data_IF_387789827887
#
_entry.id   IF_387789827887
#
_cell.length_a   1.000
_cell.length_b   1.000
_cell.length_c   1.000
_cell.angle_alpha   90.00
_cell.angle_beta   90.00
_cell.angle_gamma   90.00
#
_symmetry.space_group_name_H-M   'P 1'
#
loop_
_entity.id
_entity.type
_entity.pdbx_description
1 polymer ?
#
# COMPACT_ATOMS: atom_id res chain seq x y z
N UNK A 1 0.00 -2.31 18.40
CA UNK A 1 -1.45 -2.11 18.14
C UNK A 1 -1.98 -3.84 16.91
N UNK A 2 -2.34 -3.85 16.78
CA UNK A 2 -2.89 -5.35 16.29
C UNK A 2 -2.15 -5.07 14.89
N UNK A 3 -1.63 -6.60 14.39
CA UNK A 3 -1.05 -6.00 13.31
C UNK A 3 -1.76 -6.78 12.08
N UNK A 4 -1.85 -5.85 10.76
CA UNK A 4 -3.37 -6.24 9.79
C UNK A 4 -2.07 -6.30 8.48
N UNK A 5 -2.80 -7.35 7.81
CA UNK A 5 -2.30 -7.73 6.65
C UNK A 5 -3.19 -7.22 5.12
N UNK A 6 -2.84 -6.52 4.71
CA UNK A 6 -3.60 -5.99 3.44
C UNK A 6 -3.14 -6.53 1.77
N UNK A 7 -3.93 -7.41 1.01
CA UNK A 7 -3.40 -7.85 0.05
C UNK A 7 -4.48 -7.57 -0.78
N UNK A 8 -4.26 -7.64 -2.16
CA UNK A 8 -5.03 -7.13 -3.73
C UNK A 8 -4.62 -7.41 -4.81
N UNK A 9 -5.30 -7.70 -5.75
CA UNK A 9 -4.90 -7.85 -7.14
C UNK A 9 -4.83 -6.50 -7.62
N UNK A 10 -3.97 -6.47 -8.60
CA UNK A 10 -3.72 -5.37 -9.52
C UNK A 10 -5.06 -5.60 -10.89
N UNK A 11 -5.60 -4.23 -11.46
CA UNK A 11 -6.13 -4.60 -12.62
C UNK A 11 -5.07 -4.30 -13.44
N UNK A 12 -5.86 -4.63 -14.85
CA UNK A 12 -5.32 -4.84 -16.27
C UNK A 12 -4.45 -3.11 -16.36
N UNK A 13 -2.96 -3.52 -17.13
CA UNK A 13 -2.59 -2.57 -17.14
C UNK A 13 -2.02 -1.45 -15.84
N UNK A 14 -1.82 -2.04 -15.04
CA UNK A 14 -1.81 -1.08 -13.95
C UNK A 14 -0.47 0.02 -13.99
N UNK A 15 0.40 -0.22 -14.63
CA UNK A 15 1.33 0.35 -14.77
C UNK A 15 1.73 1.66 -15.45
N UNK A 16 0.74 1.73 -16.55
CA UNK A 16 0.38 3.03 -17.02
C UNK A 16 -0.49 3.82 -16.25
N UNK A 17 -1.68 2.81 -16.17
CA UNK A 17 -2.92 3.54 -14.93
C UNK A 17 -2.38 4.20 -13.64
N UNK A 18 -1.31 3.76 -12.71
CA UNK A 18 -0.76 4.16 -12.01
C UNK A 18 -0.06 5.18 -12.20
N UNK A 19 0.64 5.57 -13.30
CA UNK A 19 1.65 6.47 -13.28
C UNK A 19 1.26 8.13 -12.70
N UNK A 20 -0.01 8.59 -13.27
CA UNK A 20 -0.30 9.85 -12.69
C UNK A 20 -0.68 10.35 -11.32
N UNK A 21 -1.03 9.37 -10.99
CA UNK A 21 -0.89 8.63 -9.09
C UNK A 21 0.59 8.37 -8.65
N UNK A 22 1.55 8.02 -8.82
CA UNK A 22 2.86 7.22 -8.23
C UNK A 22 3.29 8.53 -7.61
N UNK A 23 3.77 9.67 -7.99
CA UNK A 23 3.70 10.79 -6.59
C UNK A 23 3.08 10.73 -5.71
N UNK A 24 2.14 11.06 -5.90
CA UNK A 24 1.40 11.54 -4.52
C UNK A 24 1.14 9.95 -3.80
N UNK A 25 0.76 8.98 -4.24
CA UNK A 25 0.95 7.68 -3.49
C UNK A 25 2.03 7.37 -3.22
N UNK A 26 3.23 7.52 -3.67
CA UNK A 26 4.89 7.76 -2.52
C UNK A 26 4.90 8.28 -1.53
N UNK A 27 4.42 9.57 -2.11
CA UNK A 27 4.34 10.77 -0.58
C UNK A 27 3.23 10.20 0.18
N UNK A 28 2.19 9.10 0.49
CA UNK A 28 1.70 8.96 0.87
C UNK A 28 1.99 7.78 2.20
N UNK A 29 2.86 6.71 1.36
CA UNK A 29 3.27 5.73 1.84
C UNK A 29 4.31 6.25 2.79
N UNK A 30 5.35 7.26 2.49
CA UNK A 30 6.52 7.56 3.37
C UNK A 30 5.86 8.79 4.35
N UNK A 31 4.91 9.21 4.68
CA UNK A 31 4.24 9.68 5.75
C UNK A 31 3.84 8.47 6.63
N UNK A 32 3.06 7.91 6.06
CA UNK A 32 2.65 6.63 6.85
C UNK A 32 3.74 5.96 7.35
N UNK A 33 4.83 5.55 6.40
CA UNK A 33 6.18 4.70 7.59
C UNK A 33 7.25 6.19 8.44
N UNK A 34 7.21 7.05 8.07
CA UNK A 34 7.20 7.59 8.99
C UNK A 34 6.36 8.07 10.29
N UNK A 35 5.07 7.73 9.98
CA UNK A 35 4.17 7.56 11.13
C UNK A 35 4.29 6.63 12.64
N UNK A 36 5.01 5.49 11.66
CA UNK A 36 5.11 4.10 12.01
C UNK A 36 3.80 3.38 11.83
N UNK A 37 2.90 3.76 11.16
CA UNK A 37 1.54 2.53 11.00
C UNK A 37 1.80 1.39 9.80
N UNK A 38 2.20 1.88 8.81
CA UNK A 38 2.58 1.12 7.57
C UNK A 38 4.33 0.64 7.93
N UNK A 39 4.57 -0.76 8.03
CA UNK A 39 5.60 -1.48 8.76
C UNK A 39 6.43 -1.59 6.91
N UNK A 40 5.71 -1.89 6.09
CA UNK A 40 6.46 -2.61 4.92
C UNK A 40 4.77 -2.60 3.92
N UNK A 41 5.38 -2.28 2.20
CA UNK A 41 4.31 -2.33 1.23
C UNK A 41 5.22 -3.30 -0.02
N UNK A 42 4.88 -3.68 -1.29
CA UNK A 42 5.07 -4.15 -2.24
C UNK A 42 4.65 -5.01 -2.98
N UNK A 43 4.37 -4.53 -4.16
CA UNK A 43 4.00 -5.42 -5.35
C UNK A 43 4.92 -7.08 -5.61
N UNK A 44 4.15 -7.83 -5.73
CA UNK A 44 4.66 -9.24 -6.29
C UNK A 44 5.65 -8.91 -7.78
N UNK A 45 6.55 -9.92 -7.70
CA UNK A 45 7.41 -9.72 -8.94
C UNK A 45 6.89 -9.32 -10.24
N UNK A 46 5.62 -10.18 -10.75
CA UNK A 46 4.80 -10.20 -11.88
C UNK A 46 4.31 -9.05 -11.37
N UNK A 47 3.90 -8.13 -10.88
CA UNK A 47 3.07 -6.91 -10.66
C UNK A 47 1.42 -7.21 -10.87
N UNK A 48 1.23 -8.29 -10.25
CA UNK A 48 -0.34 -8.45 -10.27
C UNK A 48 -1.10 -8.87 -8.94
N UNK A 49 0.01 -8.91 -7.75
CA UNK A 49 -1.03 -8.34 -6.49
C UNK A 49 -0.12 -7.21 -5.45
N UNK A 50 -0.61 -7.20 -4.39
CA UNK A 50 0.43 -6.33 -3.19
C UNK A 50 0.02 -6.69 -2.18
N UNK A 51 0.80 -6.60 -1.35
CA UNK A 51 0.74 -7.20 0.13
C UNK A 51 1.42 -5.85 0.88
N UNK A 52 0.90 -5.64 1.79
CA UNK A 52 1.50 -4.35 3.44
C UNK A 52 1.08 -5.02 4.96
N UNK A 53 2.06 -4.63 5.38
CA UNK A 53 1.72 -4.98 7.01
C UNK A 53 1.62 -3.44 7.17
N UNK A 54 0.66 -3.57 8.39
CA UNK A 54 0.00 -2.07 8.92
C UNK A 54 0.04 -2.54 10.63
N UNK A 55 0.91 -1.68 11.46
CA UNK A 55 0.78 -1.42 12.73
C UNK A 55 -0.69 -0.83 13.57
N UNK A 56 -1.81 -0.68 13.58
CA UNK A 56 -2.94 0.45 13.17
C UNK A 56 -3.77 -0.39 14.61
N UNK A 57 -4.65 0.84 15.12
CA UNK A 57 -6.04 0.30 16.34
C UNK A 57 -6.99 -0.75 15.73
N UNK A 58 -7.19 -0.30 14.18
CA UNK A 58 -8.21 -1.32 13.59
C UNK A 58 -8.08 -1.55 12.63
N UNK A 59 -8.95 -2.14 11.81
CA UNK A 59 -8.51 -2.42 10.16
C UNK A 59 -9.34 -1.41 9.39
N UNK A 60 -10.36 -0.43 9.64
CA UNK A 60 -10.49 0.34 9.24
C UNK A 60 -9.21 1.60 8.38
N UNK A 61 -9.14 1.16 6.86
CA UNK A 61 -8.64 2.66 5.76
C UNK A 61 -9.45 3.25 5.69
N UNK A 62 -9.25 4.76 6.05
CA UNK A 62 -10.14 5.86 5.40
C UNK A 62 -9.21 5.96 4.29
N UNK A 63 -9.97 5.70 3.18
CA UNK A 63 -9.67 5.85 1.73
C UNK A 63 -10.02 7.42 1.44
#
# INVERSE_FOLDING_TARGET
>A
MPKYVAWGSYCDGVLEKRDRYRKAHLEGLTRQKESGVLITIGPTKDVTQFFAIYDAEDEVLEL
#
